data_IF_620843616087
#
_entry.id   IF_620843616087
#
_cell.length_a   1.000
_cell.length_b   1.000
_cell.length_c   1.000
_cell.angle_alpha   90.00
_cell.angle_beta   90.00
_cell.angle_gamma   90.00
#
_symmetry.space_group_name_H-M   'P 1'
#
loop_
_entity.id
_entity.type
_entity.pdbx_description
1 polymer ?
#
# COMPACT_ATOMS: atom_id res chain seq x y z
N UNK A 1 7.49 18.36 -13.21
CA UNK A 1 7.23 19.22 -12.28
C UNK A 1 8.51 19.75 -10.93
N UNK A 2 8.31 18.87 -10.44
CA UNK A 2 9.10 18.69 -9.07
C UNK A 2 10.23 18.38 -9.50
N UNK A 3 10.86 17.56 -10.41
CA UNK A 3 12.01 17.03 -10.93
C UNK A 3 12.76 17.60 -12.66
N UNK A 4 13.55 18.47 -12.54
CA UNK A 4 14.09 18.54 -13.46
C UNK A 4 14.78 17.53 -15.04
N UNK A 5 15.29 16.80 -14.32
CA UNK A 5 15.63 15.52 -15.29
C UNK A 5 14.85 14.20 -16.01
N UNK A 6 14.79 14.38 -17.03
CA UNK A 6 13.75 13.37 -17.71
C UNK A 6 14.17 11.81 -17.19
N UNK A 7 15.61 11.32 -17.06
CA UNK A 7 16.14 10.18 -16.42
C UNK A 7 15.76 9.74 -14.73
N UNK A 8 15.82 11.37 -14.01
CA UNK A 8 15.27 11.06 -12.70
C UNK A 8 14.00 10.93 -12.48
N UNK A 9 13.05 11.36 -13.41
CA UNK A 9 11.56 11.46 -13.30
C UNK A 9 11.14 9.91 -13.68
N UNK A 10 12.05 9.29 -14.45
CA UNK A 10 11.59 8.16 -15.53
C UNK A 10 12.22 7.26 -14.07
N UNK A 11 13.17 6.76 -13.48
CA UNK A 11 13.49 6.38 -12.46
C UNK A 11 12.08 6.44 -11.08
N UNK A 12 12.02 7.40 -10.93
CA UNK A 12 10.92 8.32 -9.85
C UNK A 12 9.65 7.14 -10.28
N UNK A 13 9.47 6.83 -11.57
CA UNK A 13 7.74 6.25 -12.26
C UNK A 13 8.17 4.68 -12.38
N UNK A 14 9.12 4.12 -12.70
CA UNK A 14 9.90 2.83 -11.96
C UNK A 14 10.06 2.44 -10.50
N UNK A 15 10.34 3.08 -9.68
CA UNK A 15 10.49 2.82 -8.81
C UNK A 15 8.76 2.45 -7.63
N UNK A 16 7.91 3.65 -8.29
CA UNK A 16 6.76 3.44 -7.53
C UNK A 16 5.65 2.58 -8.82
N UNK A 17 6.17 2.31 -9.98
CA UNK A 17 5.34 1.55 -10.32
C UNK A 17 5.71 -0.65 -10.20
N UNK A 18 7.35 -0.17 -9.68
CA UNK A 18 7.77 -1.83 -9.33
C UNK A 18 7.48 -1.60 -8.05
N UNK A 19 7.03 -0.65 -7.12
CA UNK A 19 7.26 -0.42 -5.59
C UNK A 19 6.91 -1.97 -4.60
N UNK A 20 7.12 -2.33 -3.85
CA UNK A 20 6.39 -3.21 -2.90
C UNK A 20 5.07 -3.39 -2.60
N UNK A 21 4.50 -2.00 -2.41
CA UNK A 21 2.83 -2.35 -2.34
C UNK A 21 2.28 -2.90 -3.90
N UNK A 22 3.10 -2.66 -4.94
CA UNK A 22 2.31 -3.20 -6.12
C UNK A 22 2.90 -4.87 -6.23
N UNK A 23 4.23 -4.96 -6.12
CA UNK A 23 4.54 -6.11 -5.87
C UNK A 23 3.68 -7.37 -4.82
N UNK A 24 3.50 -6.77 -3.87
CA UNK A 24 2.23 -7.86 -2.76
C UNK A 24 1.28 -7.80 -3.59
N UNK A 25 0.48 -6.90 -3.99
CA UNK A 25 -0.87 -6.90 -4.82
C UNK A 25 -1.03 -7.17 -6.37
N UNK A 26 -0.32 -8.07 -6.57
CA UNK A 26 -0.01 -8.28 -8.08
C UNK A 26 -1.05 -9.46 -7.93
N UNK A 27 -2.02 -10.06 -7.48
CA UNK A 27 -2.62 -11.08 -7.33
C UNK A 27 -3.90 -10.26 -7.50
N UNK A 28 -3.72 -8.45 -7.30
CA UNK A 28 -5.10 -7.97 -7.61
C UNK A 28 -5.13 -6.77 -8.40
N UNK A 29 -6.00 -7.58 -9.50
CA UNK A 29 -5.95 -6.65 -11.09
C UNK A 29 -6.17 -4.96 -10.50
N UNK A 30 -7.61 -5.12 -9.85
CA UNK A 30 -8.31 -3.81 -9.77
C UNK A 30 -7.39 -2.95 -8.38
N UNK A 31 -6.27 -3.27 -8.09
CA UNK A 31 -4.94 -2.39 -6.95
C UNK A 31 -4.18 -1.87 -8.43
N UNK A 32 -4.08 -2.41 -8.94
CA UNK A 32 -2.82 -2.24 -10.07
C UNK A 32 -3.41 -0.56 -10.75
N UNK A 33 -5.00 -0.67 -11.03
CA UNK A 33 -5.23 0.22 -11.95
C UNK A 33 -5.07 1.61 -11.08
N UNK A 34 -5.74 1.47 -9.78
CA UNK A 34 -6.00 2.16 -8.87
C UNK A 34 -4.72 2.83 -8.66
N UNK A 35 -3.61 2.30 -8.24
CA UNK A 35 -2.10 2.67 -8.67
C UNK A 35 -1.57 3.79 -9.33
N UNK A 36 -1.96 2.94 -10.92
CA UNK A 36 -1.33 3.81 -11.93
C UNK A 36 -2.34 4.76 -12.43
N UNK A 37 -3.51 5.15 -11.87
CA UNK A 37 -4.11 6.49 -12.14
C UNK A 37 -4.13 7.44 -10.79
N UNK A 38 -3.55 6.88 -9.49
CA UNK A 38 -3.91 7.78 -8.51
C UNK A 38 -2.91 9.47 -8.86
N UNK A 39 -1.30 9.37 -9.05
CA UNK A 39 -0.68 10.45 -9.58
C UNK A 39 -1.46 11.24 -10.62
N UNK A 40 -2.80 11.17 -11.14
CA UNK A 40 -3.26 12.15 -12.06
C UNK A 40 -4.41 13.25 -11.46
N UNK A 41 -4.95 12.52 -10.30
CA UNK A 41 -5.88 13.33 -9.46
C UNK A 41 -4.96 13.92 -8.51
N UNK A 42 -3.29 13.70 -8.29
CA UNK A 42 -2.28 14.76 -7.65
C UNK A 42 -2.09 16.02 -8.78
N UNK A 43 -1.79 15.34 -10.04
CA UNK A 43 -1.66 16.41 -11.10
C UNK A 43 -2.66 17.16 -11.26
N UNK A 44 -4.04 16.72 -11.44
CA UNK A 44 -5.21 17.54 -11.39
C UNK A 44 -5.66 18.78 -10.20
N UNK A 45 -5.56 18.24 -9.12
CA UNK A 45 -5.47 19.13 -7.74
C UNK A 45 -4.21 20.60 -8.19
N UNK A 46 -2.96 19.70 -8.08
CA UNK A 46 -1.66 21.01 -8.91
C UNK A 46 -2.11 22.08 -9.57
N UNK A 47 -2.80 21.07 -10.64
CA UNK A 47 -3.11 22.26 -12.21
C UNK A 47 -3.99 23.19 -12.04
N UNK A 48 -5.30 22.62 -11.41
CA UNK A 48 -6.35 23.63 -10.98
C UNK A 48 -5.64 24.77 -10.02
N UNK A 49 -5.08 24.66 -9.06
CA UNK A 49 -4.51 25.75 -7.95
C UNK A 49 -3.47 26.49 -8.72
N UNK A 50 -2.77 25.91 -9.27
CA UNK A 50 -1.48 26.84 -9.98
C UNK A 50 -1.68 27.17 -11.48
N UNK A 51 -2.35 26.29 -11.84
CA UNK A 51 -2.35 26.87 -13.65
C UNK A 51 -3.64 27.28 -13.94
N UNK A 52 -4.59 27.61 -12.91
CA UNK A 52 -6.03 27.58 -12.82
C UNK A 52 -6.86 26.92 -14.12
N UNK A 53 -6.58 25.69 -14.15
CA UNK A 53 -7.53 24.86 -15.07
C UNK A 53 -8.83 24.39 -14.49
N UNK A 54 -9.86 24.40 -15.13
CA UNK A 54 -10.94 24.29 -14.69
C UNK A 54 -11.57 22.96 -15.16
N UNK A 55 -11.93 22.06 -14.72
CA UNK A 55 -12.57 20.96 -14.42
C UNK A 55 -11.39 19.92 -14.52
N UNK A 56 -10.46 20.22 -14.59
CA UNK A 56 -9.59 18.32 -14.82
C UNK A 56 -9.43 18.18 -13.58
N UNK A 57 -9.51 18.63 -12.41
CA UNK A 57 -9.78 18.12 -11.03
C UNK A 57 -11.48 17.09 -10.56
N UNK A 58 -12.36 17.66 -11.37
CA UNK A 58 -13.27 17.06 -11.25
C UNK A 58 -13.56 15.82 -12.42
N UNK A 59 -13.05 15.56 -13.49
CA UNK A 59 -12.90 14.63 -14.16
C UNK A 59 -11.90 13.16 -13.39
N UNK A 60 -10.89 13.99 -12.97
CA UNK A 60 -9.96 12.84 -12.40
C UNK A 60 -10.39 12.13 -10.77
N UNK A 61 -11.32 13.18 -10.28
CA UNK A 61 -11.91 12.80 -9.21
C UNK A 61 -13.23 11.88 -9.74
N UNK A 62 -14.14 11.62 -10.61
CA UNK A 62 -14.86 11.09 -11.54
C UNK A 62 -13.81 9.78 -11.78
N UNK A 63 -13.35 9.70 -12.03
CA UNK A 63 -11.90 8.39 -12.97
C UNK A 63 -12.12 7.75 -12.08
N UNK A 64 -11.40 8.20 -10.73
CA UNK A 64 -11.05 7.39 -9.56
C UNK A 64 -12.00 7.14 -8.80
N UNK A 65 -13.25 7.76 -8.55
CA UNK A 65 -14.25 7.03 -8.11
C UNK A 65 -14.94 5.85 -9.19
N UNK A 66 -14.94 5.73 -10.34
CA UNK A 66 -15.39 4.54 -11.21
C UNK A 66 -14.59 3.96 -11.54
N UNK A 67 -13.32 3.88 -10.98
CA UNK A 67 -12.03 2.75 -11.12
C UNK A 67 -12.36 1.57 -9.98
N UNK A 68 -12.63 2.58 -8.59
CA UNK A 68 -12.72 1.78 -7.06
C UNK A 68 -12.69 2.08 -6.31
N UNK A 69 -14.40 2.35 -5.70
CA UNK A 69 -15.08 2.74 -4.54
C UNK A 69 -14.35 2.85 -3.43
N UNK A 70 -13.29 1.75 -3.13
CA UNK A 70 -13.11 1.34 -1.62
C UNK A 70 -11.86 2.54 -1.86
N UNK A 71 -11.33 2.23 -2.47
CA UNK A 71 -10.00 3.22 -2.46
C UNK A 71 -9.97 4.50 -2.26
N UNK A 72 -11.10 4.92 -3.20
CA UNK A 72 -11.64 6.22 -3.64
C UNK A 72 -11.82 7.20 -2.03
N UNK A 73 -12.73 6.61 -0.86
CA UNK A 73 -12.26 7.09 0.24
C UNK A 73 -11.15 7.43 0.90
N UNK A 74 -10.12 6.33 1.01
CA UNK A 74 -8.93 6.79 1.04
C UNK A 74 -8.07 7.65 0.64
N UNK A 75 -8.01 7.92 -0.86
CA UNK A 75 -7.70 8.84 -1.79
C UNK A 75 -8.51 10.23 -1.26
N UNK A 76 -9.68 10.25 -1.01
CA UNK A 76 -10.22 11.41 -0.07
C UNK A 76 -9.25 11.97 0.99
N UNK A 77 -9.05 11.07 2.09
CA UNK A 77 -8.68 11.45 2.78
C UNK A 77 -7.06 11.67 2.41
N UNK A 78 -6.49 11.47 1.56
CA UNK A 78 -4.82 11.60 1.07
C UNK A 78 -5.44 12.99 1.00
N UNK A 79 -6.05 13.17 -0.29
CA UNK A 79 -6.12 14.49 -0.93
C UNK A 79 -6.12 15.66 0.25
N UNK A 80 -7.03 15.60 1.55
CA UNK A 80 -7.15 16.32 1.83
C UNK A 80 -5.88 16.41 2.77
N UNK A 81 -5.43 15.61 3.46
CA UNK A 81 -3.96 15.83 3.54
C UNK A 81 -2.73 16.30 3.17
N UNK A 82 -2.80 15.90 1.55
CA UNK A 82 -2.12 16.84 0.78
C UNK A 82 -2.32 18.09 0.46
N UNK A 83 -3.80 18.38 -0.01
CA UNK A 83 -3.97 20.33 0.65
C UNK A 83 -3.36 20.92 1.69
N UNK A 84 -3.58 20.58 2.88
CA UNK A 84 -3.48 20.79 3.78
C UNK A 84 -1.97 21.11 4.21
N UNK A 85 -0.82 20.06 3.83
CA UNK A 85 0.30 20.24 3.73
C UNK A 85 0.84 20.76 2.58
N UNK A 86 0.44 20.95 1.51
CA UNK A 86 0.24 22.13 0.32
C UNK A 86 0.58 23.86 0.71
N UNK A 87 -1.01 23.37 1.25
CA UNK A 87 -1.22 25.26 1.62
C UNK A 87 0.43 25.87 2.41
N UNK A 88 0.95 24.93 3.30
CA UNK A 88 2.24 25.95 3.44
C UNK A 88 3.60 25.56 2.93
N UNK A 89 3.58 25.69 1.21
CA UNK A 89 4.57 25.38 0.65
C UNK A 89 4.32 26.91 -0.21
N UNK A 90 5.49 27.38 -0.25
CA UNK A 90 5.38 28.84 -1.40
C UNK A 90 5.00 28.68 -2.98
N UNK A 91 5.19 27.86 -3.25
CA UNK A 91 5.05 27.42 -4.83
C UNK A 91 3.31 26.48 -4.84
N UNK A 92 2.64 27.06 -3.66
CA UNK A 92 1.24 26.45 -3.79
C UNK A 92 0.21 27.44 -3.84
N UNK A 93 -0.05 28.27 -4.88
CA UNK A 93 -0.52 29.59 -4.94
C UNK A 93 -2.36 29.20 -4.69
N UNK A 94 -2.57 28.50 -3.14
CA UNK A 94 -4.12 28.21 -2.91
C UNK A 94 -4.41 29.47 -2.06
N UNK A 95 -5.47 29.91 -2.98
CA UNK A 95 -6.57 31.33 -2.04
C UNK A 95 -7.89 30.69 -1.59
N UNK A 96 -8.73 31.19 -0.84
CA UNK A 96 -10.07 30.69 -0.64
C UNK A 96 -10.67 30.37 -1.54
N UNK A 97 -11.21 31.69 -2.55
CA UNK A 97 -11.75 31.50 -4.23
C UNK A 97 -11.50 30.04 -4.84
N UNK A 98 -10.12 29.96 -4.79
CA UNK A 98 -9.53 28.76 -5.42
C UNK A 98 -10.15 27.00 -4.37
N UNK A 99 -9.82 27.56 -3.28
CA UNK A 99 -10.35 26.42 -2.31
C UNK A 99 -11.86 25.79 -2.67
N UNK A 100 -12.79 26.92 -2.81
CA UNK A 100 -14.31 26.82 -3.00
C UNK A 100 -14.34 26.45 -4.17
N UNK A 101 -13.56 26.48 -5.21
CA UNK A 101 -13.49 26.09 -6.46
C UNK A 101 -13.15 24.73 -6.58
N UNK A 102 -12.30 24.51 -6.19
CA UNK A 102 -11.94 22.54 -6.00
C UNK A 102 -12.48 21.88 -5.35
N UNK A 103 -13.10 22.23 -4.03
CA UNK A 103 -14.01 21.48 -3.39
C UNK A 103 -15.61 21.62 -4.58
N UNK A 104 -15.89 22.33 -4.99
CA UNK A 104 -17.32 22.74 -6.47
C UNK A 104 -16.68 21.19 -7.62
N UNK A 105 -15.60 21.50 -8.10
CA UNK A 105 -14.97 20.30 -8.67
C UNK A 105 -15.32 18.66 -8.23
N UNK A 106 -14.52 18.66 -6.59
CA UNK A 106 -14.44 17.15 -6.26
C UNK A 106 -16.26 16.95 -6.23
N UNK A 107 -17.20 17.59 -5.56
CA UNK A 107 -18.85 17.47 -5.87
C UNK A 107 -18.56 17.18 -7.06
N UNK A 108 -18.61 17.80 -8.11
CA UNK A 108 -19.04 17.65 -9.64
C UNK A 108 -18.44 16.17 -9.83
N UNK A 109 -17.08 16.26 -9.20
CA UNK A 109 -16.76 14.39 -9.95
C UNK A 109 -17.22 13.72 -9.16
N UNK A 110 -17.55 13.72 -7.55
CA UNK A 110 -18.28 12.50 -7.12
C UNK A 110 -19.77 12.69 -8.05
N UNK A 111 -20.34 13.07 -8.20
CA UNK A 111 -21.40 13.20 -8.58
C UNK A 111 -21.72 12.93 -10.35
N UNK A 112 -20.72 12.92 -10.73
CA UNK A 112 -20.56 12.25 -12.40
C UNK A 112 -19.82 11.20 -11.68
N UNK A 113 -19.30 10.65 -10.63
CA UNK A 113 -18.91 9.12 -10.46
C UNK A 113 -20.94 8.18 -9.38
N UNK A 114 -21.70 8.90 -9.56
CA UNK A 114 -22.46 8.44 -8.55
C UNK A 114 -23.46 7.53 -8.71
N UNK A 115 -23.49 7.75 -9.76
CA UNK A 115 -23.91 5.98 -10.77
C UNK A 115 -23.65 4.69 -10.30
N UNK A 116 -22.02 4.73 -10.09
CA UNK A 116 -21.37 3.87 -9.34
C UNK A 116 -21.06 3.35 -8.08
N UNK A 117 -21.09 4.73 -7.51
CA UNK A 117 -20.52 4.76 -6.37
C UNK A 117 -21.90 4.89 -5.30
N UNK A 118 -23.26 5.40 -5.65
CA UNK A 118 -24.20 5.24 -4.92
C UNK A 118 -24.51 3.67 -4.76
N UNK A 119 -24.63 3.01 -6.10
CA UNK A 119 -25.27 1.29 -5.65
C UNK A 119 -24.15 0.63 -4.89
N UNK A 120 -22.58 0.73 -4.70
CA UNK A 120 -21.54 0.24 -3.68
C UNK A 120 -22.06 0.57 -2.37
N UNK A 121 -22.56 1.84 -2.18
CA UNK A 121 -22.21 2.63 -0.63
C UNK A 121 -23.69 1.25 -0.60
N UNK A 122 -24.60 1.80 -1.03
CA UNK A 122 -25.65 0.84 -0.42
C UNK A 122 -25.54 -0.66 -0.34
N UNK A 123 -24.65 -0.91 -1.20
CA UNK A 123 -24.89 -2.80 -1.10
C UNK A 123 -23.71 -2.65 0.27
N UNK A 124 -22.98 -1.82 0.51
CA UNK A 124 -22.18 -1.55 1.47
C UNK A 124 -22.69 -1.68 2.79
N UNK A 125 -23.65 -0.51 3.13
CA UNK A 125 -24.10 -0.19 4.23
C UNK A 125 -25.11 -1.63 4.25
N UNK A 126 -25.74 -2.57 3.31
CA UNK A 126 -25.87 -4.19 4.10
C UNK A 126 -24.82 -5.17 4.54
N UNK A 127 -24.10 -5.13 4.31
CA UNK A 127 -22.85 -5.69 4.68
C UNK A 127 -22.74 -5.58 6.14
N UNK A 128 -22.89 -7.00 6.93
CA UNK A 128 -22.40 -6.47 8.51
C UNK A 128 -21.03 -6.91 8.57
N UNK A 129 -20.53 -6.96 7.62
CA UNK A 129 -18.75 -7.13 8.15
C UNK A 129 -18.22 -5.19 8.35
N UNK A 130 -18.95 -4.44 7.78
CA UNK A 130 -18.60 -2.71 8.21
C UNK A 130 -18.91 -2.77 9.55
N UNK A 131 -19.54 -3.31 10.64
CA UNK A 131 -19.85 -3.03 11.67
C UNK A 131 -18.69 -3.00 12.45
N UNK A 132 -17.72 -3.64 12.52
CA UNK A 132 -16.13 -3.43 12.80
C UNK A 132 -16.06 -1.88 13.42
N UNK A 133 -15.94 -1.35 14.63
CA UNK A 133 -15.73 -0.57 14.95
C UNK A 133 -14.55 -0.55 15.69
N UNK A 134 -13.08 0.64 16.26
CA UNK A 134 -12.48 0.46 16.52
C UNK A 134 -13.21 1.52 17.93
N UNK A 135 -12.56 0.74 19.57
CA UNK A 135 -12.69 1.20 20.55
C UNK A 135 -11.99 1.27 22.05
N UNK A 136 -11.95 2.15 22.75
CA UNK A 136 -10.82 2.10 23.50
C UNK A 136 -9.77 2.15 23.53
N UNK A 137 -8.50 1.70 24.12
CA UNK A 137 -7.31 1.56 23.69
C UNK A 137 -6.98 0.98 22.13
N UNK A 138 -7.97 0.23 21.33
CA UNK A 138 -7.45 -0.51 20.26
C UNK A 138 -7.46 1.25 19.09
N UNK A 139 -7.67 2.09 19.70
CA UNK A 139 -8.08 3.09 18.60
C UNK A 139 -6.15 3.95 18.96
N UNK A 140 -5.73 4.06 19.85
CA UNK A 140 -4.58 4.56 19.69
C UNK A 140 -3.50 3.30 19.55
N UNK A 141 -3.32 2.17 20.03
CA UNK A 141 -2.42 0.92 20.14
C UNK A 141 -3.38 -0.24 19.21
N UNK A 142 -2.48 -0.71 18.45
CA UNK A 142 -2.59 -2.12 17.60
C UNK A 142 -2.55 -3.19 18.72
N UNK A 143 -3.42 -3.85 18.94
CA UNK A 143 -3.47 -5.34 19.44
C UNK A 143 -2.65 -6.25 19.26
N UNK A 144 -1.90 -5.95 18.00
CA UNK A 144 -0.91 -6.82 17.73
C UNK A 144 0.24 -5.76 18.02
N UNK A 145 1.39 -6.08 18.61
CA UNK A 145 2.46 -5.75 18.99
C UNK A 145 3.71 -5.65 17.73
N UNK A 146 3.83 -6.99 17.16
CA UNK A 146 4.36 -7.00 16.24
C UNK A 146 4.03 -6.25 14.98
N UNK A 147 2.55 -5.40 14.85
CA UNK A 147 2.83 -4.78 13.53
C UNK A 147 3.18 -3.16 13.27
N UNK A 148 3.67 -2.88 14.47
CA UNK A 148 4.77 -1.72 13.90
C UNK A 148 6.13 -2.21 13.58
N UNK A 149 6.34 -3.56 13.81
CA UNK A 149 7.71 -3.79 13.55
C UNK A 149 7.20 -3.84 12.38
N UNK A 150 6.44 -4.59 11.82
CA UNK A 150 6.21 -5.42 10.15
C UNK A 150 5.58 -3.41 9.45
N UNK A 151 5.28 -2.76 10.04
CA UNK A 151 5.17 -1.61 9.06
C UNK A 151 6.75 -1.17 8.85
N UNK A 152 7.54 -0.67 9.56
CA UNK A 152 9.00 -0.77 9.56
C UNK A 152 9.46 -1.61 8.53
N UNK A 153 9.75 -2.44 9.12
CA UNK A 153 10.23 -3.91 8.30
C UNK A 153 9.70 -3.32 6.48
N UNK A 154 8.31 -2.99 6.21
CA UNK A 154 7.90 -3.24 4.97
C UNK A 154 8.52 -1.79 3.86
N UNK A 155 9.24 -1.15 4.83
CA UNK A 155 9.82 -0.01 4.03
C UNK A 155 10.88 -0.26 3.48
N UNK A 156 11.97 -1.05 4.35
CA UNK A 156 12.90 -1.54 4.30
C UNK A 156 13.85 -2.89 3.75
N UNK A 157 12.63 -3.74 3.36
CA UNK A 157 12.82 -5.29 3.11
C UNK A 157 11.56 -5.93 2.05
N UNK A 158 11.85 -6.41 1.03
CA UNK A 158 10.80 -7.16 -0.23
C UNK A 158 9.71 -7.35 0.59
N UNK A 159 8.41 -7.02 0.47
CA UNK A 159 7.47 -7.93 0.60
C UNK A 159 7.48 -8.75 0.48
N UNK A 160 6.94 -10.32 1.31
CA UNK A 160 6.35 -11.58 1.12
C UNK A 160 5.01 -11.73 0.42
N UNK A 161 5.23 -13.02 -0.54
CA UNK A 161 3.70 -13.09 -0.34
C UNK A 161 2.49 -13.08 0.17
N UNK A 162 1.10 -12.46 -0.12
CA UNK A 162 0.15 -12.06 0.84
C UNK A 162 -0.45 -13.23 1.63
N UNK A 163 -0.13 -14.29 1.16
CA UNK A 163 -0.69 -15.15 2.52
C UNK A 163 0.06 -15.54 3.09
N UNK A 164 1.66 -15.18 3.09
CA UNK A 164 2.73 -15.68 3.68
C UNK A 164 3.43 -14.44 4.93
N UNK A 165 3.10 -14.39 6.00
CA UNK A 165 3.77 -12.96 6.42
C UNK A 165 5.48 -13.29 6.77
N UNK A 166 6.12 -12.37 6.74
CA UNK A 166 7.17 -11.66 6.85
C UNK A 166 8.26 -12.63 7.93
N UNK A 167 9.06 -11.97 8.54
CA UNK A 167 9.94 -12.07 9.73
C UNK A 167 8.65 -12.09 11.29
N UNK A 168 7.66 -11.21 11.53
CA UNK A 168 7.08 -11.42 12.37
C UNK A 168 5.11 -12.08 12.00
N UNK A 169 5.56 -13.52 12.16
CA UNK A 169 4.07 -14.34 12.05
C UNK A 169 2.66 -13.78 12.66
N UNK A 170 2.17 -13.60 11.89
CA UNK A 170 0.95 -12.95 12.50
C UNK A 170 -0.49 -13.39 11.79
N UNK A 171 -1.26 -14.06 11.92
CA UNK A 171 -2.74 -14.03 10.54
C UNK A 171 -2.97 -13.18 10.59
N UNK A 172 -3.34 -11.92 11.27
CA UNK A 172 -3.83 -10.11 10.87
C UNK A 172 -2.96 -9.72 9.85
N UNK A 173 -1.65 -10.19 9.60
CA UNK A 173 -0.85 -9.53 8.26
C UNK A 173 -0.99 -10.10 6.74
N UNK A 174 -1.69 -10.89 7.10
CA UNK A 174 -2.55 -11.89 5.62
C UNK A 174 -3.01 -11.00 5.20
N UNK A 175 -2.90 -10.22 4.44
CA UNK A 175 -4.09 -9.96 3.08
C UNK A 175 -4.39 -8.57 3.10
N UNK A 176 -3.02 -7.86 4.22
CA UNK A 176 -3.47 -6.36 4.71
C UNK A 176 -2.69 -5.42 4.06
N UNK A 177 -1.76 -6.04 2.61
CA UNK A 177 -1.37 -5.09 2.02
C UNK A 177 -0.23 -4.30 2.26
N UNK A 178 0.66 -4.92 3.26
CA UNK A 178 1.84 -4.16 4.11
C UNK A 178 2.83 -3.88 2.83
N UNK A 179 3.14 -3.45 2.10
CA UNK A 179 4.39 -3.14 1.21
C UNK A 179 4.73 -1.87 0.79
N UNK A 180 5.46 -1.10 1.59
CA UNK A 180 6.02 0.08 1.36
C UNK A 180 7.48 0.60 0.65
N UNK A 181 7.96 -1.14 0.20
CA UNK A 181 9.72 -1.08 -0.10
C UNK A 181 9.86 -0.21 -1.66
N UNK A 182 10.86 0.45 -1.80
CA UNK A 182 11.18 0.85 -2.85
C UNK A 182 12.41 -0.20 -3.25
N UNK A 183 12.78 -0.10 -5.16
CA UNK A 183 13.32 -1.50 -5.29
C UNK A 183 14.68 -0.62 -5.73
N UNK A 184 15.60 -1.50 -5.77
CA UNK A 184 17.07 -1.05 -5.69
C UNK A 184 17.64 -0.03 -4.74
N UNK A 185 16.58 1.23 -4.09
CA UNK A 185 17.11 1.91 -3.49
C UNK A 185 16.79 1.78 -1.37
N UNK A 186 15.47 1.14 -1.70
CA UNK A 186 15.06 0.78 -0.52
C UNK A 186 14.59 1.97 -0.01
N UNK A 187 14.86 2.86 1.45
CA UNK A 187 14.69 4.09 2.18
C UNK A 187 15.70 5.41 1.81
N UNK A 188 16.96 4.80 1.03
CA UNK A 188 18.15 5.75 0.75
C UNK A 188 17.51 6.97 -0.29
N UNK A 189 17.04 7.01 -1.12
CA UNK A 189 16.50 8.25 -1.36
C UNK A 189 16.16 8.73 -0.38
N UNK A 190 14.53 8.77 0.32
CA UNK A 190 13.86 9.16 1.17
C UNK A 190 14.18 9.82 2.62
N UNK A 191 15.28 8.84 3.04
CA UNK A 191 15.91 9.18 3.94
C UNK A 191 16.77 10.93 3.83
N UNK A 192 18.03 10.44 2.84
CA UNK A 192 18.51 11.33 2.56
C UNK A 192 17.90 12.94 1.97
N UNK A 193 16.71 12.50 1.40
CA UNK A 193 15.91 13.63 1.45
C UNK A 193 15.75 14.15 2.44
N UNK A 194 14.58 13.58 3.31
CA UNK A 194 14.57 14.11 4.82
C UNK A 194 15.42 14.91 5.59
N UNK A 195 16.82 14.54 5.66
CA UNK A 195 18.12 15.38 6.14
C UNK A 195 18.31 16.38 5.37
N UNK A 196 18.45 16.59 4.47
CA UNK A 196 18.63 17.57 3.18
C UNK A 196 18.10 18.77 2.76
N UNK A 197 16.07 18.26 3.31
CA UNK A 197 15.48 18.93 2.41
C UNK A 197 14.54 19.37 3.95
N UNK A 198 14.94 20.83 4.68
CA UNK A 198 14.24 20.29 6.21
C UNK A 198 12.75 21.40 5.11
N UNK A 199 11.74 21.65 6.43
CA UNK A 199 10.47 22.09 5.92
C UNK A 199 9.68 22.02 4.68
N UNK A 200 10.39 21.21 3.83
CA UNK A 200 9.72 20.60 2.54
C UNK A 200 8.64 19.82 2.53
N UNK A 201 7.47 19.95 1.60
CA UNK A 201 6.18 19.83 1.95
C UNK A 201 6.23 18.37 2.24
N UNK A 202 6.74 17.69 0.92
CA UNK A 202 7.13 16.08 1.18
C UNK A 202 7.62 15.10 1.78
N UNK A 203 8.09 16.16 2.54
CA UNK A 203 9.16 15.27 4.10
C UNK A 203 7.44 15.51 5.25
N UNK A 204 7.10 16.60 5.41
CA UNK A 204 5.99 17.09 6.14
C UNK A 204 4.55 15.93 5.84
N UNK A 205 4.67 15.65 4.37
CA UNK A 205 3.44 14.54 4.17
C UNK A 205 3.69 13.29 4.28
N UNK A 206 4.62 12.77 4.18
CA UNK A 206 5.57 11.42 4.59
C UNK A 206 5.58 11.03 6.09
N UNK A 207 5.36 12.04 7.14
CA UNK A 207 5.71 11.92 8.29
C UNK A 207 4.48 11.90 8.96
N UNK A 208 3.57 12.59 8.21
CA UNK A 208 2.32 12.84 9.23
C UNK A 208 1.51 11.23 8.37
N UNK A 209 1.89 10.51 7.17
CA UNK A 209 1.37 9.82 6.45
C UNK A 209 1.99 8.44 7.37
N UNK A 210 3.13 8.38 8.45
CA UNK A 210 3.96 7.78 8.96
C UNK A 210 3.15 7.60 10.41
N UNK A 211 2.93 8.82 10.77
CA UNK A 211 1.92 8.96 12.10
C UNK A 211 0.87 8.07 11.58
N UNK A 212 0.01 8.19 10.53
CA UNK A 212 -1.43 8.08 10.28
C UNK A 212 -1.12 6.72 10.04
N UNK A 213 0.07 5.93 9.60
CA UNK A 213 0.21 4.19 9.53
C UNK A 213 0.25 3.89 11.07
N UNK A 214 0.73 4.26 12.34
CA UNK A 214 1.05 3.89 13.65
C UNK A 214 -0.02 4.39 14.53
N UNK A 215 -0.57 4.69 14.44
CA UNK A 215 -2.01 4.80 14.97
C UNK A 215 -3.25 4.48 14.53
N UNK A 216 -3.61 3.12 15.12
CA UNK A 216 -5.13 2.69 14.62
C UNK A 216 -6.12 3.84 13.78
N UNK A 217 -6.71 4.31 14.75
CA UNK A 217 -7.91 5.05 14.43
C UNK A 217 -7.15 5.78 13.05
N UNK A 218 -6.21 7.01 12.99
CA UNK A 218 -5.62 7.32 11.87
C UNK A 218 -5.24 6.78 10.82
N UNK A 219 -5.06 5.73 10.53
CA UNK A 219 -4.69 4.39 9.79
C UNK A 219 -6.23 3.89 9.60
N UNK A 220 -7.18 3.99 10.02
CA UNK A 220 -8.80 3.39 9.87
C UNK A 220 -9.44 4.34 8.75
N UNK A 221 -9.06 5.75 9.43
CA UNK A 221 -9.74 7.12 8.09
C UNK A 221 -9.64 6.62 6.65
N UNK A 222 -8.38 5.87 6.37
CA UNK A 222 -8.68 5.60 4.99
C UNK A 222 -9.24 4.36 4.30
N UNK A 223 -9.69 4.13 5.20
CA UNK A 223 -11.22 2.88 4.99
C UNK A 223 -12.34 2.96 5.60
N UNK A 224 -12.93 4.17 5.94
CA UNK A 224 -14.37 4.58 6.30
C UNK A 224 -14.34 3.88 8.12
N UNK A 225 -13.09 4.60 8.65
CA UNK A 225 -13.32 4.02 10.02
C UNK A 225 -13.60 2.15 10.71
N UNK A 226 -13.17 1.77 9.39
CA UNK A 226 -13.04 -0.04 9.91
C UNK A 226 -12.65 0.07 10.36
N UNK A 227 -12.73 -1.33 11.22
CA UNK A 227 -11.86 -1.89 12.96
C UNK A 227 -10.84 -3.10 12.02
N UNK A 228 -10.95 -3.43 10.86
CA UNK A 228 -10.12 -4.05 10.80
C UNK A 228 -8.78 -3.66 9.93
N UNK A 229 -7.70 -4.13 10.50
CA UNK A 229 -6.40 -3.52 9.77
C UNK A 229 -6.07 -3.60 8.04
N UNK A 230 -5.67 -2.87 7.26
CA UNK A 230 -4.91 -2.13 5.71
C UNK A 230 -4.72 -1.24 5.66
N UNK A 231 -3.32 -1.75 5.19
CA UNK A 231 -2.26 -1.04 4.90
C UNK A 231 -2.38 -0.67 2.90
N UNK A 232 -3.65 -0.77 2.91
CA UNK A 232 -3.93 -0.63 1.25
C UNK A 232 -4.01 1.00 0.59
N UNK A 233 -3.79 1.91 1.50
CA UNK A 233 -3.51 2.98 1.18
C UNK A 233 -2.19 3.85 0.75
N UNK A 234 -0.97 2.32 1.38
CA UNK A 234 0.15 3.17 1.38
C UNK A 234 0.85 3.44 0.43
N UNK A 235 0.10 3.01 -1.24
CA UNK A 235 0.74 3.42 -2.61
C UNK A 235 1.09 5.15 -2.73
N UNK A 236 -0.25 5.77 -1.74
CA UNK A 236 -0.10 7.00 -1.97
C UNK A 236 1.04 7.80 -1.28
N UNK A 237 1.83 7.38 -0.14
CA UNK A 237 2.97 7.68 0.03
C UNK A 237 4.07 6.90 -0.25
N UNK A 238 3.80 6.03 -1.20
CA UNK A 238 4.91 5.62 -1.55
C UNK A 238 5.22 6.17 -3.24
N UNK A 239 4.07 6.73 -3.76
CA UNK A 239 3.92 7.85 -4.91
C UNK A 239 5.13 9.00 -4.73
N UNK A 240 5.02 9.94 -3.08
CA UNK A 240 5.56 10.84 -2.85
C UNK A 240 7.31 10.03 -2.50
N UNK A 241 7.27 8.79 -2.06
CA UNK A 241 8.55 8.67 -1.46
C UNK A 241 9.83 8.30 -2.52
N UNK A 242 9.01 7.95 -3.72
CA UNK A 242 9.54 7.22 -4.90
C UNK A 242 9.68 9.08 -6.08
N UNK A 243 8.80 9.95 -5.79
CA UNK A 243 9.45 11.42 -6.03
C UNK A 243 10.54 12.17 -5.15
N UNK A 244 10.52 11.92 -4.37
CA UNK A 244 11.38 12.83 -2.86
C UNK A 244 12.98 11.55 -3.43
N UNK A 245 12.92 10.01 -3.91
CA UNK A 245 14.04 9.71 -4.40
C UNK A 245 14.36 10.38 -5.89
N UNK A 246 13.73 10.35 -6.74
CA UNK A 246 13.87 11.09 -8.10
C UNK A 246 14.42 12.35 -8.01
N UNK A 247 14.11 13.06 -6.51
CA UNK A 247 14.80 14.68 -6.14
C UNK A 247 16.18 14.52 -6.33
N UNK A 248 16.08 13.45 -5.39
CA UNK A 248 17.70 13.22 -4.44
C UNK A 248 18.34 12.92 -5.73
N UNK A 249 18.02 11.76 -6.77
CA UNK A 249 18.90 11.82 -7.67
C UNK A 249 18.87 12.69 -8.74
N UNK A 250 18.05 13.70 -8.76
CA UNK A 250 18.25 14.98 -10.01
C UNK A 250 19.28 16.09 -9.32
N UNK A 251 19.47 15.76 -7.86
CA UNK A 251 20.13 16.78 -7.10
C UNK A 251 21.66 16.23 -6.60
N UNK A 252 22.76 16.61 -7.51
CA UNK A 252 23.92 15.89 -7.60
C UNK A 252 24.46 16.35 -5.77
N UNK A 253 23.99 17.42 -5.26
CA UNK A 253 24.89 18.03 -4.45
C UNK A 253 23.94 17.27 -3.21
N UNK A 254 22.90 16.69 -3.08
CA UNK A 254 22.71 15.89 -2.16
C UNK A 254 23.02 14.35 -2.18
N UNK A 255 23.94 13.79 -0.85
CA UNK A 255 24.57 13.23 -0.53
C UNK A 255 23.50 11.98 -0.15
N UNK A 256 23.80 10.72 -0.66
CA UNK A 256 23.20 9.67 -0.56
C UNK A 256 23.70 8.64 0.96
N UNK A 257 24.92 8.90 1.09
CA UNK A 257 25.43 8.13 2.24
C UNK A 257 24.76 8.50 3.65
N UNK A 258 23.67 8.98 3.99
CA UNK A 258 22.96 9.03 5.20
C UNK A 258 21.69 7.95 5.40
N UNK A 259 21.12 7.98 3.80
CA UNK A 259 20.26 7.18 3.44
C UNK A 259 20.60 5.88 3.75
N UNK A 260 22.07 5.76 2.92
CA UNK A 260 22.64 4.22 2.31
C UNK A 260 22.70 3.93 4.15
N UNK A 261 23.26 4.41 4.77
CA UNK A 261 24.22 3.83 6.15
C UNK A 261 22.63 3.91 7.36
N UNK A 262 21.61 4.14 7.23
CA UNK A 262 20.79 4.03 7.77
C UNK A 262 19.56 2.89 7.48
N UNK A 263 19.94 2.58 6.18
CA UNK A 263 19.00 1.45 5.52
C UNK A 263 19.86 0.49 5.31
N UNK A 264 21.19 0.47 5.68
CA UNK A 264 22.25 -0.49 5.55
C UNK A 264 21.87 -1.28 6.69
N UNK A 265 21.62 -0.49 7.87
CA UNK A 265 21.65 -0.39 9.57
C UNK A 265 20.12 -1.11 9.64
N UNK A 266 19.46 -1.06 9.28
CA UNK A 266 17.78 -1.71 9.35
C UNK A 266 17.58 -2.61 8.95
N UNK A 267 18.31 -2.81 7.47
CA UNK A 267 18.24 -4.24 7.14
C UNK A 267 19.18 -5.31 7.40
N UNK A 268 20.47 -5.19 8.65
CA UNK A 268 21.41 -5.55 9.09
C UNK A 268 20.63 -6.16 10.93
N UNK A 269 19.81 -4.96 11.13
CA UNK A 269 18.91 -5.36 12.46
C UNK A 269 17.70 -6.55 12.39
N UNK A 270 17.56 -6.10 10.61
CA UNK A 270 15.72 -7.15 10.69
C UNK A 270 16.76 -8.71 10.33
N UNK A 271 18.01 -9.09 9.49
CA UNK A 271 18.53 -9.85 9.65
C UNK A 271 19.04 -10.34 10.01
N UNK A 272 19.40 -9.81 11.27
CA UNK A 272 19.87 -10.41 12.76
C UNK A 272 18.55 -10.97 13.18
N UNK A 273 17.51 -10.49 13.84
CA UNK A 273 15.85 -10.65 14.15
C UNK A 273 15.35 -11.91 13.10
N UNK A 274 16.01 -11.77 11.80
CA UNK A 274 15.11 -13.26 11.23
C UNK A 274 16.40 -14.43 11.93
N UNK A 275 17.51 -13.86 11.88
CA UNK A 275 18.52 -15.25 12.57
C UNK A 275 18.25 -15.97 13.82
N UNK A 276 17.80 -14.79 14.59
CA UNK A 276 17.83 -15.00 16.32
C UNK A 276 16.57 -15.12 16.52
N UNK A 277 15.53 -14.58 15.93
CA UNK A 277 14.34 -14.59 16.47
C UNK A 277 13.32 -15.25 15.62
N UNK A 278 13.54 -16.55 14.87
CA UNK A 278 13.07 -17.56 14.76
C UNK A 278 12.80 -18.49 15.40
N UNK A 279 13.07 -18.38 16.12
CA UNK A 279 13.38 -19.44 17.40
C UNK A 279 11.61 -20.36 18.04
N UNK A 280 10.98 -19.38 17.46
CA UNK A 280 9.34 -19.55 17.60
C UNK A 280 9.11 -21.01 16.66
N UNK A 281 8.39 -21.93 17.58
CA UNK A 281 8.39 -23.47 16.75
C UNK A 281 7.64 -23.30 15.48
N UNK A 282 8.17 -24.21 14.79
CA UNK A 282 7.41 -24.57 13.37
C UNK A 282 6.30 -24.91 13.44
N UNK A 283 5.39 -24.96 14.77
CA UNK A 283 4.42 -25.64 14.72
C UNK A 283 3.07 -25.45 14.67
N UNK A 284 2.79 -24.38 13.64
CA UNK A 284 1.40 -24.13 12.97
C UNK A 284 2.20 -23.67 11.42
N UNK A 285 3.28 -24.66 11.21
CA UNK A 285 3.20 -24.23 9.94
C UNK A 285 2.46 -25.31 8.73
N UNK A 286 1.30 -25.53 8.68
CA UNK A 286 0.64 -26.20 7.87
C UNK A 286 1.02 -25.32 6.35
N UNK A 287 2.25 -25.36 6.32
CA UNK A 287 2.21 -25.10 4.83
C UNK A 287 2.16 -26.35 3.66
N UNK A 288 1.36 -25.95 2.67
CA UNK A 288 1.56 -26.19 1.54
C UNK A 288 2.86 -26.47 0.85
N UNK A 289 3.33 -27.97 0.83
CA UNK A 289 4.94 -28.20 0.36
C UNK A 289 5.35 -27.91 -0.50
N UNK A 290 4.43 -27.04 -1.74
CA UNK A 290 5.09 -26.22 -2.90
C UNK A 290 5.59 -24.65 -2.72
N UNK A 291 4.89 -23.96 -1.13
CA UNK A 291 5.20 -22.91 -0.74
C UNK A 291 6.78 -22.75 0.12
N UNK A 292 6.36 -24.26 0.62
CA UNK A 292 7.84 -24.57 1.55
C UNK A 292 8.97 -24.31 1.14
N UNK A 293 9.21 -24.70 0.14
CA UNK A 293 10.28 -24.54 -0.37
C UNK A 293 11.57 -23.09 -0.86
N UNK A 294 10.63 -22.36 -0.68
CA UNK A 294 11.17 -20.60 -0.48
C UNK A 294 11.30 -19.94 0.78
N UNK A 295 12.28 -20.53 1.33
CA UNK A 295 12.37 -19.88 2.95
C UNK A 295 13.42 -19.00 2.75
N UNK A 296 13.41 -17.29 2.79
CA UNK A 296 14.99 -16.58 3.24
C UNK A 296 15.94 -17.98 4.18
N UNK A 297 17.04 -17.71 3.88
CA UNK A 297 17.77 -18.48 4.00
C UNK A 297 17.71 -20.03 3.52
N UNK A 298 17.14 -20.71 2.76
CA UNK A 298 17.69 -21.81 2.19
C UNK A 298 18.29 -21.24 0.83
N UNK A 299 19.61 -21.76 0.36
CA UNK A 299 19.78 -21.67 -1.05
C UNK A 299 19.32 -21.69 -1.43
N UNK A 300 18.74 -20.66 -3.05
CA UNK A 300 18.17 -20.60 -4.12
C UNK A 300 18.36 -22.23 -5.33
N UNK A 301 17.29 -23.32 -4.52
CA UNK A 301 17.66 -24.20 -5.46
C UNK A 301 16.28 -24.10 -6.29
N UNK A 302 16.66 -23.18 -7.32
CA UNK A 302 15.15 -23.44 -8.16
C UNK A 302 15.68 -24.95 -8.95
N UNK A 303 15.04 -26.01 -8.01
CA UNK A 303 14.44 -27.38 -8.52
C UNK A 303 13.23 -27.28 -9.32
N UNK A 304 13.02 -26.89 -10.63
CA UNK A 304 12.14 -27.22 -11.41
C UNK A 304 10.82 -29.00 -11.03
N UNK A 305 10.26 -28.53 -10.25
CA UNK A 305 8.98 -29.52 -10.32
C UNK A 305 8.91 -31.17 -10.85
N UNK A 306 9.53 -31.85 -11.41
CA UNK A 306 9.54 -32.80 -12.20
C UNK A 306 8.49 -33.45 -11.93
N UNK A 307 7.38 -33.81 -12.72
CA UNK A 307 5.98 -34.45 -12.45
C UNK A 307 5.07 -34.00 -11.20
N UNK A 308 4.22 -33.18 -11.71
CA UNK A 308 3.14 -33.32 -11.17
C UNK A 308 1.47 -34.31 -10.65
N UNK A 309 1.90 -35.61 -11.43
CA UNK A 309 1.37 -36.30 -11.76
C UNK A 309 1.26 -37.56 -10.62
N UNK A 310 2.34 -37.40 -9.68
CA UNK A 310 2.03 -38.12 -8.70
C UNK A 310 1.74 -38.16 -7.30
N UNK A 311 1.13 -36.77 -7.28
CA UNK A 311 0.34 -36.08 -6.19
C UNK A 311 -1.22 -36.19 -5.89
N UNK A 312 -1.37 -37.14 -7.42
CA UNK A 312 -3.10 -37.14 -7.51
C UNK A 312 -3.35 -38.27 -7.36
N UNK A 313 -2.41 -39.16 -7.58
CA UNK A 313 -2.55 -40.90 -7.36
C UNK A 313 -2.39 -41.63 -5.98
N UNK A 314 -2.00 -40.88 -4.75
CA UNK A 314 -1.42 -41.35 -3.78
C UNK A 314 -3.05 -40.87 -2.77
N UNK A 315 -4.22 -39.58 -3.13
CA UNK A 315 -5.29 -39.50 -3.01
C UNK A 315 -6.14 -40.50 -3.22
N UNK A 316 -5.98 -41.53 -3.99
CA UNK A 316 -7.25 -42.09 -4.38
C UNK A 316 -6.78 -44.13 -3.81
N UNK A 317 -7.11 -43.54 -2.53
CA UNK A 317 -7.53 -45.04 -1.82
C UNK A 317 -8.85 -45.30 -1.54
N UNK A 318 -9.88 -46.24 -1.88
CA UNK A 318 -11.26 -45.70 -1.59
C UNK A 318 -11.74 -45.68 -0.20
N UNK A 319 -12.08 -44.57 0.30
CA UNK A 319 -12.73 -44.40 1.64
C UNK A 319 -13.89 -43.83 1.24
N UNK A 320 -15.05 -44.40 1.48
CA UNK A 320 -16.23 -44.34 1.10
C UNK A 320 -17.09 -43.47 0.69
N UNK A 321 -17.73 -43.97 -0.34
CA UNK A 321 -18.86 -42.75 -0.80
C UNK A 321 -19.17 -41.25 -0.15
N UNK A 322 -18.93 -40.03 -0.72
CA UNK A 322 -19.71 -38.79 -0.38
C UNK A 322 -19.28 -38.27 0.43
N UNK A 323 -18.86 -36.89 -0.36
CA UNK A 323 -18.79 -35.09 0.30
C UNK A 323 -17.06 -34.86 0.11
N UNK A 324 -16.20 -35.30 0.01
CA UNK A 324 -14.98 -34.33 -0.15
C UNK A 324 -14.62 -34.15 -1.27
N UNK A 325 -15.08 -34.56 -2.38
CA UNK A 325 -14.79 -33.60 -3.61
C UNK A 325 -15.42 -32.42 -3.73
N UNK A 326 -16.69 -32.05 -3.06
CA UNK A 326 -17.66 -31.08 -2.96
C UNK A 326 -16.98 -29.88 -2.43
N UNK A 327 -16.32 -29.86 -1.18
CA UNK A 327 -15.55 -29.50 -0.07
C UNK A 327 -14.55 -28.32 -0.40
N UNK A 328 -13.93 -28.28 -1.82
CA UNK A 328 -12.41 -27.79 -1.75
C UNK A 328 -13.18 -26.94 -2.90
N UNK A 329 -13.98 -27.32 -3.93
CA UNK A 329 -14.15 -25.99 -4.88
C UNK A 329 -15.32 -25.23 -3.98
N UNK A 330 -15.65 -25.61 -3.33
CA UNK A 330 -16.74 -24.59 -2.68
C UNK A 330 -16.42 -23.29 -2.10
N UNK A 331 -14.92 -23.66 -1.32
CA UNK A 331 -14.16 -22.40 -0.66
C UNK A 331 -13.85 -21.73 -1.75
N UNK A 332 -12.95 -22.46 -3.06
CA UNK A 332 -12.42 -21.51 -3.83
C UNK A 332 -13.48 -20.56 -4.37
N UNK A 333 -14.56 -21.09 -4.85
CA UNK A 333 -15.81 -20.30 -5.45
C UNK A 333 -16.80 -19.52 -3.98
N UNK A 334 -16.75 -19.70 -3.18
CA UNK A 334 -17.07 -18.49 -1.84
C UNK A 334 -16.26 -17.68 -1.59
N UNK A 335 -15.25 -17.93 -1.62
CA UNK A 335 -14.12 -16.77 -1.76
C UNK A 335 -13.93 -15.36 -3.12
N UNK A 336 -14.13 -16.38 -4.47
CA UNK A 336 -14.08 -15.34 -5.21
C UNK A 336 -15.26 -14.85 -5.67
N UNK A 337 -16.67 -15.29 -5.04
CA UNK A 337 -17.84 -14.24 -4.62
C UNK A 337 -18.03 -13.37 -3.68
N UNK A 338 -17.02 -13.68 -2.54
CA UNK A 338 -17.56 -12.41 -1.22
C UNK A 338 -16.63 -11.05 -1.62
N UNK A 339 -15.48 -11.10 -2.89
CA UNK A 339 -14.21 -10.62 -3.43
C UNK A 339 -15.16 -9.47 -4.58
N UNK A 340 -16.14 -10.05 -4.76
CA UNK A 340 -16.83 -9.39 -6.32
C UNK A 340 -18.08 -8.41 -5.47
#
# INVERSE_FOLDING_TARGET
RFVRSRNAALIGGLLYAFSGFQLFNLFFNHFQDVTAFFPLMLIAMEESINQNRKGVFALAVALMGCINYFFFTGQAVFLVLYFIVRCFSKDFHATPKKFFRLALEAIIGVLLACFLLLPSALAILANNRITSRLYGMDMLAYNDRTRIWRIIESFFLIPDVPARPNLFSSNDAKWASIGGYLPLFSMVGVLSFCKYKDGHWAKRLVLLCTICAFIPILNSCFYALNGSYYARWFYMPICIMALMTAYVLDNTTISAKYGLGISALMMAVFGVVEQFGTGAAPESRNYDPLLARITPGSRWQFRLAANPTKSCKDAQKPAARGTVAAHCTTQYQKQWLLDR
#
